data_IF_095250190942
#
_entry.id   IF_095250190942
#
_cell.length_a   1.000
_cell.length_b   1.000
_cell.length_c   1.000
_cell.angle_alpha   90.00
_cell.angle_beta   90.00
_cell.angle_gamma   90.00
#
_symmetry.space_group_name_H-M   'P 1'
#
loop_
_entity.id
_entity.type
_entity.pdbx_description
1 polymer ?
#
# COMPACT_ATOMS: atom_id res chain seq x y z
N UNK A 1 -5.07 60.87 9.24
CA UNK A 1 -5.24 59.75 10.08
C UNK A 1 -5.79 58.68 9.00
N UNK A 2 -4.45 58.32 8.27
CA UNK A 2 -4.78 57.19 7.46
C UNK A 2 -5.37 55.82 8.20
N UNK A 3 -6.35 55.05 8.06
CA UNK A 3 -6.82 53.80 8.01
C UNK A 3 -6.09 52.72 7.56
N UNK A 4 -5.27 51.76 8.23
CA UNK A 4 -5.18 50.85 7.63
C UNK A 4 -6.03 49.84 7.01
N UNK A 5 -4.62 49.25 5.81
CA UNK A 5 -5.49 48.42 4.86
C UNK A 5 -5.57 47.15 5.27
N UNK A 6 -7.00 46.57 5.07
CA UNK A 6 -7.62 44.99 5.83
C UNK A 6 -6.50 43.98 5.19
N UNK A 7 -5.91 43.34 5.73
CA UNK A 7 -5.00 42.38 4.99
C UNK A 7 -6.24 41.13 4.28
N UNK A 8 -5.38 40.18 3.98
CA UNK A 8 -6.21 39.24 2.82
C UNK A 8 -7.53 38.20 3.67
N UNK A 9 -8.57 38.06 3.13
CA UNK A 9 -9.67 37.15 4.19
C UNK A 9 -8.93 36.10 4.51
N UNK A 10 -9.39 35.66 5.96
CA UNK A 10 -8.86 34.68 6.12
C UNK A 10 -9.91 33.70 5.60
N UNK A 11 -9.10 32.44 5.58
CA UNK A 11 -9.77 31.03 4.81
C UNK A 11 -11.30 30.72 5.30
N UNK A 12 -12.71 30.34 4.88
CA UNK A 12 -13.37 29.79 5.75
C UNK A 12 -12.98 28.37 6.56
N UNK A 13 -13.66 28.51 7.49
CA UNK A 13 -13.73 27.73 8.55
C UNK A 13 -13.71 26.19 8.13
N UNK A 14 -14.01 26.05 7.43
CA UNK A 14 -13.93 24.59 6.06
C UNK A 14 -13.09 24.28 5.63
N UNK A 15 -12.06 25.18 5.86
CA UNK A 15 -10.77 25.13 4.89
C UNK A 15 -9.68 24.86 5.50
N UNK A 16 -9.61 24.96 6.83
CA UNK A 16 -8.71 24.87 8.25
C UNK A 16 -8.26 23.32 7.79
N UNK A 17 -7.27 22.68 7.34
CA UNK A 17 -6.69 21.11 7.81
C UNK A 17 -7.71 20.81 9.16
N UNK A 18 -8.34 19.99 9.35
CA UNK A 18 -8.39 19.50 10.86
C UNK A 18 -6.88 19.11 11.60
N UNK A 19 -7.25 19.49 12.93
CA UNK A 19 -6.09 19.92 14.01
C UNK A 19 -5.10 18.81 14.07
N UNK A 20 -5.53 17.64 13.01
CA UNK A 20 -4.42 16.00 13.47
C UNK A 20 -4.36 15.70 11.63
N UNK A 21 -4.00 16.78 10.67
CA UNK A 21 -3.54 16.53 9.52
C UNK A 21 -2.25 16.75 9.62
N UNK A 22 -1.74 15.35 8.49
CA UNK A 22 -0.39 15.19 9.27
C UNK A 22 -0.26 14.38 9.95
N UNK A 23 -1.12 13.83 11.22
CA UNK A 23 -0.96 12.66 12.14
C UNK A 23 -0.79 11.41 11.42
N UNK A 24 -0.06 10.66 12.23
CA UNK A 24 -0.07 9.10 11.58
C UNK A 24 -0.85 8.51 12.27
N UNK A 25 -1.77 7.75 12.21
CA UNK A 25 -3.06 7.18 11.82
C UNK A 25 -3.24 5.66 11.54
N UNK A 26 -3.69 4.42 12.29
CA UNK A 26 -4.29 3.27 11.96
C UNK A 26 -5.28 3.52 10.88
N UNK A 27 -5.19 2.83 9.95
CA UNK A 27 -6.96 2.65 8.85
C UNK A 27 -6.87 0.77 8.93
N UNK A 28 -8.09 0.64 9.44
CA UNK A 28 -8.41 -0.66 9.91
C UNK A 28 -9.06 -1.19 8.44
N UNK A 29 -8.73 -2.28 7.55
CA UNK A 29 -9.52 -2.96 6.36
C UNK A 29 -10.06 -4.30 6.83
N UNK A 30 -11.09 -4.74 6.17
CA UNK A 30 -11.73 -5.66 6.10
C UNK A 30 -11.68 -6.55 4.94
N UNK A 31 -10.47 -7.95 5.55
CA UNK A 31 -9.93 -8.78 4.66
C UNK A 31 -10.72 -9.76 4.49
N UNK A 32 -11.00 -11.01 3.31
CA UNK A 32 -11.20 -11.88 2.81
C UNK A 32 -10.31 -12.81 3.58
N UNK A 33 -10.40 -13.76 4.27
CA UNK A 33 -9.14 -14.74 4.02
C UNK A 33 -9.06 -15.90 3.01
N UNK A 34 -7.93 -16.10 2.79
CA UNK A 34 -7.48 -16.89 1.66
C UNK A 34 -7.21 -18.38 2.04
N UNK A 35 -7.76 -19.34 0.92
CA UNK A 35 -7.64 -20.73 1.44
C UNK A 35 -5.87 -21.36 1.90
N UNK A 36 -5.34 -20.73 1.13
CA UNK A 36 -3.92 -20.77 1.96
C UNK A 36 -3.46 -19.70 2.07
N UNK A 37 -3.73 -18.44 2.65
CA UNK A 37 -3.52 -17.19 3.17
C UNK A 37 -3.44 -17.09 4.45
N UNK A 38 -2.81 -16.10 5.20
CA UNK A 38 -3.01 -16.10 6.76
C UNK A 38 -4.53 -16.40 7.13
N UNK A 39 -4.87 -16.04 8.66
CA UNK A 39 -6.31 -16.84 8.36
C UNK A 39 -6.95 -15.32 8.83
N UNK A 40 -6.14 -14.16 8.64
CA UNK A 40 -6.73 -13.00 9.00
C UNK A 40 -8.32 -12.09 8.28
N UNK A 41 -8.81 -12.07 9.06
CA UNK A 41 -9.99 -11.22 8.48
C UNK A 41 -9.39 -9.90 8.04
N UNK A 42 -8.78 -8.84 8.95
CA UNK A 42 -8.33 -7.51 9.05
C UNK A 42 -7.14 -7.39 9.18
N UNK A 43 -7.03 -5.83 8.58
CA UNK A 43 -5.12 -5.68 8.36
C UNK A 43 -5.49 -4.28 8.65
N UNK A 44 -4.37 -3.71 9.51
CA UNK A 44 -4.35 -2.83 9.81
C UNK A 44 -3.24 -1.16 9.27
N UNK A 45 -3.59 -1.00 8.05
CA UNK A 45 -1.92 0.05 7.83
C UNK A 45 -2.07 1.23 8.14
N UNK A 46 -1.05 1.08 8.86
CA UNK A 46 -0.32 3.00 8.78
C UNK A 46 -0.85 3.90 7.39
N UNK A 47 -1.48 5.22 7.96
CA UNK A 47 -1.41 6.17 7.17
C UNK A 47 -1.40 7.43 8.08
N UNK A 48 -1.08 8.50 6.81
CA UNK A 48 -0.79 9.62 7.14
C UNK A 48 -2.53 10.70 7.01
N UNK A 49 -2.98 10.97 7.96
CA UNK A 49 -4.14 11.86 8.46
C UNK A 49 -4.32 12.77 6.94
N UNK A 50 -5.42 12.89 6.01
CA UNK A 50 -5.13 14.22 5.21
C UNK A 50 -6.83 15.01 5.47
N UNK A 51 -8.19 14.58 6.14
CA UNK A 51 -9.13 15.19 6.42
C UNK A 51 -9.88 14.78 7.39
N UNK A 52 -10.90 15.05 7.59
CA UNK A 52 -11.15 14.45 8.77
C UNK A 52 -12.15 13.13 8.20
N UNK A 53 -11.57 12.80 7.15
CA UNK A 53 -12.60 11.46 6.89
C UNK A 53 -11.67 10.74 5.85
N UNK A 54 -10.54 11.65 5.72
CA UNK A 54 -9.70 10.93 4.23
C UNK A 54 -8.14 10.78 5.36
N UNK A 55 -7.19 9.33 4.62
CA UNK A 55 -6.41 9.43 5.12
C UNK A 55 -5.28 8.55 3.98
N UNK A 56 -3.78 9.14 3.34
CA UNK A 56 -3.11 8.04 2.90
C UNK A 56 -2.25 7.37 3.32
N UNK A 57 -2.61 6.06 2.87
CA UNK A 57 -1.89 4.64 3.01
C UNK A 57 -0.13 5.23 2.72
N UNK A 58 0.34 4.39 4.11
CA UNK A 58 2.10 4.97 4.32
C UNK A 58 2.70 3.98 4.36
N UNK A 59 1.96 2.68 4.12
CA UNK A 59 3.07 1.13 3.82
C UNK A 59 2.08 0.00 3.26
N UNK A 60 2.75 -0.97 3.05
CA UNK A 60 2.12 -1.92 1.67
C UNK A 60 1.54 -2.65 2.19
N UNK A 61 0.29 -2.75 1.26
CA UNK A 61 -0.57 -3.82 2.37
C UNK A 61 -0.61 -5.51 1.92
N UNK A 62 -0.20 -5.96 2.52
CA UNK A 62 0.36 -7.92 2.64
C UNK A 62 -1.58 -8.29 2.53
N UNK A 63 -2.47 -7.94 2.50
CA UNK A 63 -3.57 -9.18 2.57
C UNK A 63 -4.51 -7.96 1.89
N UNK A 64 -4.67 -7.10 2.43
CA UNK A 64 -6.01 -6.10 1.42
C UNK A 64 -5.68 -6.01 -0.16
N UNK A 65 -6.75 -5.95 -0.91
CA UNK A 65 -6.99 -6.10 -2.09
C UNK A 65 -7.03 -4.57 -3.20
N UNK A 66 -6.99 -4.53 -3.95
CA UNK A 66 -7.30 -2.94 -4.98
C UNK A 66 -6.58 -2.05 -3.92
N UNK A 67 -5.55 -1.69 -2.69
CA UNK A 67 -4.99 -1.14 -2.36
C UNK A 67 -3.76 -0.89 -2.38
N UNK A 68 -2.78 0.15 -2.45
CA UNK A 68 -1.61 -0.14 -2.64
C UNK A 68 -0.77 1.45 -1.75
N UNK A 69 -0.04 1.19 -1.58
CA UNK A 69 1.20 2.39 -0.23
C UNK A 69 0.51 3.49 -1.47
N UNK A 70 0.76 4.89 -0.89
CA UNK A 70 0.71 6.12 -1.06
C UNK A 70 -1.01 6.65 -1.54
N UNK A 71 -1.84 5.47 -1.91
CA UNK A 71 -3.18 5.68 -2.14
C UNK A 71 -3.96 6.00 -1.08
N UNK A 72 -5.17 7.55 -1.58
CA UNK A 72 -5.85 7.89 -0.57
C UNK A 72 -7.39 7.00 -0.33
N UNK A 73 -7.43 6.79 1.11
CA UNK A 73 -8.41 5.98 1.34
C UNK A 73 -9.92 6.94 2.24
N UNK A 74 -10.90 6.92 2.22
CA UNK A 74 -12.33 6.91 2.94
C UNK A 74 -11.73 6.32 4.29
N UNK A 75 -12.40 6.90 5.66
CA UNK A 75 -12.30 6.03 6.76
C UNK A 75 -13.76 6.88 7.18
N UNK A 76 -14.25 5.72 8.73
CA UNK A 76 -15.11 6.55 9.36
C UNK A 76 -14.77 5.81 10.76
N UNK A 77 -14.79 6.68 11.41
CA UNK A 77 -14.26 6.45 13.14
C UNK A 77 -15.37 5.40 13.59
N UNK A 78 -15.43 4.52 14.98
CA UNK A 78 -16.65 3.53 15.15
C UNK A 78 -16.78 4.14 16.82
N UNK A 79 -17.35 4.03 17.75
CA UNK A 79 -17.35 4.25 19.11
C UNK A 79 -16.08 3.67 19.54
N UNK A 80 -15.55 3.41 19.43
CA UNK A 80 -14.19 2.74 20.08
C UNK A 80 -13.14 3.35 19.82
N UNK A 81 -12.87 4.47 18.49
CA UNK A 81 -11.91 5.27 18.18
C UNK A 81 -11.50 4.35 17.17
N UNK A 82 -11.80 3.70 16.40
CA UNK A 82 -10.98 2.61 15.38
C UNK A 82 -11.63 3.08 13.83
N UNK A 83 -10.34 3.73 13.22
CA UNK A 83 -10.46 4.24 11.74
C UNK A 83 -10.59 3.02 10.66
N UNK A 84 -11.93 2.30 10.29
CA UNK A 84 -12.25 1.49 9.09
C UNK A 84 -12.57 2.21 8.24
N UNK A 85 -11.67 1.58 7.13
CA UNK A 85 -11.59 1.92 5.94
C UNK A 85 -13.20 2.20 5.36
N UNK A 86 -13.58 2.81 4.39
CA UNK A 86 -14.55 2.26 3.61
C UNK A 86 -14.58 2.56 1.95
N UNK A 87 -13.23 2.35 1.42
CA UNK A 87 -13.21 2.54 0.10
C UNK A 87 -11.61 3.73 -0.08
N UNK A 88 -11.13 3.29 -1.77
CA UNK A 88 -10.73 4.19 -2.25
C UNK A 88 -11.49 5.27 -2.81
N UNK A 89 -10.09 6.55 -2.74
CA UNK A 89 -10.85 7.79 -3.11
C UNK A 89 -9.88 8.31 -4.20
N UNK A 90 -8.40 8.06 -3.63
CA UNK A 90 -7.37 8.34 -4.72
C UNK A 90 -6.72 7.38 -5.53
N UNK A 91 -6.02 7.16 -6.45
CA UNK A 91 -5.02 6.76 -6.95
C UNK A 91 -4.09 7.42 -6.55
N UNK A 92 -2.56 6.12 -6.27
CA UNK A 92 -1.31 6.90 -5.81
C UNK A 92 -0.54 6.67 -7.12
N UNK A 93 -1.24 5.69 -8.26
CA UNK A 93 -0.37 5.28 -9.66
C UNK A 93 0.78 3.90 -9.36
N UNK A 94 0.84 3.93 -7.89
CA UNK A 94 1.46 2.37 -7.39
C UNK A 94 0.52 1.57 -7.73
N UNK A 95 1.16 0.19 -7.85
CA UNK A 95 0.79 -1.27 -7.59
C UNK A 95 1.50 -1.96 -6.36
N UNK A 96 0.57 -2.97 -6.03
CA UNK A 96 0.86 -4.02 -5.31
C UNK A 96 1.40 -5.48 -5.46
N UNK A 97 2.78 -5.53 -5.86
CA UNK A 97 2.84 -6.91 -5.71
C UNK A 97 3.56 -8.01 -4.57
N UNK A 98 3.03 -9.10 -4.74
CA UNK A 98 3.65 -9.69 -3.42
C UNK A 98 3.74 -11.09 -4.03
N UNK A 99 4.71 -11.63 -3.33
CA UNK A 99 5.67 -12.69 -4.08
C UNK A 99 6.15 -13.52 -2.60
N UNK A 100 5.79 -15.18 -2.57
CA UNK A 100 6.11 -16.06 -1.45
C UNK A 100 6.95 -16.82 -2.32
N UNK A 101 8.02 -17.14 -1.75
CA UNK A 101 9.23 -18.04 -1.92
C UNK A 101 8.67 -19.33 -2.00
N UNK A 102 9.09 -20.46 -3.06
CA UNK A 102 8.52 -21.48 -2.74
C UNK A 102 9.74 -22.17 -1.61
N UNK A 103 9.08 -22.91 -0.83
CA UNK A 103 10.46 -23.64 0.29
C UNK A 103 11.46 -24.52 -0.21
N UNK A 104 10.34 -25.51 -1.31
CA UNK A 104 11.49 -26.55 -2.26
C UNK A 104 12.30 -25.68 -3.59
N UNK A 105 11.70 -24.52 -3.53
CA UNK A 105 12.75 -23.91 -4.99
C UNK A 105 14.27 -23.18 -4.30
N UNK A 106 14.43 -22.77 -5.77
CA UNK A 106 16.05 -22.85 -5.63
C UNK A 106 16.36 -21.01 -4.44
N UNK A 107 15.24 -20.61 -4.12
CA UNK A 107 15.60 -19.14 -3.30
C UNK A 107 14.94 -20.11 -1.82
N UNK A 108 14.77 -21.38 -1.57
CA UNK A 108 14.02 -21.74 -0.18
C UNK A 108 13.26 -20.56 0.41
N UNK A 109 13.43 -21.07 1.53
CA UNK A 109 12.18 -19.47 2.68
C UNK A 109 12.60 -18.24 2.34
N UNK A 110 13.42 -18.00 1.45
CA UNK A 110 14.35 -16.92 1.89
C UNK A 110 13.82 -15.49 1.05
N UNK A 111 13.13 -14.47 2.18
CA UNK A 111 12.57 -13.41 1.87
C UNK A 111 13.70 -12.19 1.78
N UNK A 112 15.05 -12.39 1.95
CA UNK A 112 16.12 -11.68 1.32
C UNK A 112 16.71 -12.16 -0.19
N UNK A 113 16.40 -13.31 -0.40
CA UNK A 113 16.82 -13.69 -1.61
C UNK A 113 15.82 -12.93 -2.61
N UNK A 114 14.80 -13.16 -2.37
CA UNK A 114 13.50 -12.19 -3.42
C UNK A 114 13.85 -10.87 -3.37
N UNK A 115 14.37 -10.19 -2.52
CA UNK A 115 14.71 -9.02 -2.34
C UNK A 115 15.90 -8.62 -3.03
N UNK A 116 16.65 -9.72 -3.16
CA UNK A 116 18.43 -9.30 -3.99
C UNK A 116 17.70 -9.44 -5.26
N UNK A 117 16.47 -10.70 -5.63
CA UNK A 117 16.52 -10.08 -7.48
C UNK A 117 15.42 -8.95 -7.88
N UNK A 118 14.71 -8.31 -6.90
CA UNK A 118 14.20 -6.94 -7.17
C UNK A 118 15.15 -6.02 -7.09
N UNK A 119 16.50 -5.96 -6.72
CA UNK A 119 17.33 -4.80 -6.29
C UNK A 119 17.43 -3.95 -7.54
N UNK A 120 17.34 -4.42 -8.57
CA UNK A 120 17.58 -3.34 -10.17
C UNK A 120 16.88 -2.87 -9.73
N UNK A 121 15.37 -2.84 -9.43
CA UNK A 121 14.46 -1.91 -9.85
C UNK A 121 14.32 -1.23 -8.51
N UNK A 122 14.90 -1.31 -7.42
CA UNK A 122 15.23 -0.03 -6.56
C UNK A 122 13.58 0.01 -5.49
N UNK A 123 13.12 -1.22 -5.45
CA UNK A 123 11.39 -1.14 -5.31
C UNK A 123 12.04 -1.14 -3.62
N UNK A 124 10.49 -0.43 -3.27
CA UNK A 124 10.47 0.10 -1.93
C UNK A 124 9.36 -1.94 -1.13
N UNK A 125 9.21 -2.58 -0.26
CA UNK A 125 8.62 -3.58 0.43
C UNK A 125 8.54 -3.88 1.68
N UNK A 126 7.93 -4.42 2.17
CA UNK A 126 7.74 -5.24 3.61
C UNK A 126 7.79 -7.19 3.58
N UNK A 127 8.21 -7.79 4.82
CA UNK A 127 8.26 -8.60 4.74
C UNK A 127 6.92 -9.10 5.46
N UNK A 128 6.05 -10.48 5.47
CA UNK A 128 5.10 -10.22 6.79
C UNK A 128 5.56 -10.92 8.03
N UNK A 129 6.24 -12.50 7.92
CA UNK A 129 6.89 -12.37 9.01
C UNK A 129 8.19 -13.89 8.59
N UNK A 130 9.16 -13.82 9.36
CA UNK A 130 9.95 -15.16 9.08
C UNK A 130 9.28 -16.63 9.25
N UNK A 131 8.15 -16.80 9.32
CA UNK A 131 7.50 -18.47 9.00
C UNK A 131 7.40 -18.25 7.82
N UNK A 132 6.39 -16.87 7.64
CA UNK A 132 5.82 -16.76 6.08
C UNK A 132 6.27 -15.81 5.30
N UNK A 133 7.20 -16.02 4.70
CA UNK A 133 7.89 -15.01 4.24
C UNK A 133 7.62 -14.35 2.87
N UNK A 134 6.35 -14.19 3.06
CA UNK A 134 5.54 -13.33 1.89
C UNK A 134 6.30 -12.02 1.39
N UNK A 135 6.94 -11.52 0.90
CA UNK A 135 7.05 -9.97 0.24
C UNK A 135 6.48 -9.55 -0.20
N UNK A 136 5.72 -8.37 0.48
CA UNK A 136 5.18 -7.26 -0.34
C UNK A 136 5.82 -5.85 -1.05
N UNK A 137 5.59 -5.41 -2.32
CA UNK A 137 6.46 -4.51 -2.99
C UNK A 137 5.37 -3.64 -3.43
N UNK A 138 6.17 -2.18 -2.93
CA UNK A 138 5.49 -1.12 -3.87
C UNK A 138 6.13 -0.88 -5.11
N UNK A 139 5.19 -1.13 -6.10
CA UNK A 139 5.71 -1.00 -7.58
C UNK A 139 5.27 0.53 -8.21
N UNK A 140 6.19 1.44 -7.88
CA UNK A 140 5.22 3.14 -8.49
C UNK A 140 5.11 2.78 -10.19
N UNK A 141 4.20 3.15 -10.27
CA UNK A 141 3.67 3.63 -11.85
C UNK A 141 4.93 3.83 -13.04
N UNK A 142 5.91 4.79 -12.55
CA UNK A 142 7.04 5.02 -13.14
C UNK A 142 8.23 3.95 -13.17
N UNK A 143 8.00 3.20 -12.96
CA UNK A 143 8.76 1.88 -12.69
C UNK A 143 8.80 1.37 -14.32
N UNK A 144 10.20 0.34 -14.51
CA UNK A 144 10.40 -0.50 -15.50
C UNK A 144 9.50 -1.71 -15.49
N UNK A 145 8.02 -1.39 -15.34
CA UNK A 145 6.97 -2.59 -15.35
C UNK A 145 6.86 -3.65 -16.34
N UNK A 146 7.65 -3.32 -17.47
CA UNK A 146 7.75 -4.79 -18.19
C UNK A 146 8.63 -5.58 -17.66
N UNK A 147 10.51 -5.05 -17.41
CA UNK A 147 11.41 -5.86 -16.76
C UNK A 147 10.82 -6.66 -15.31
N UNK A 148 10.03 -5.73 -14.27
CA UNK A 148 9.33 -6.27 -13.22
C UNK A 148 8.55 -7.13 -13.40
N UNK A 149 7.57 -7.15 -14.43
CA UNK A 149 6.56 -8.43 -15.10
C UNK A 149 7.40 -9.36 -15.88
N UNK A 150 8.35 -9.27 -16.39
CA UNK A 150 9.18 -10.18 -17.21
C UNK A 150 9.70 -11.22 -15.41
N UNK A 151 10.32 -10.74 -14.57
CA UNK A 151 11.26 -11.14 -13.70
C UNK A 151 10.30 -12.02 -12.78
N UNK A 152 9.24 -11.16 -12.82
CA UNK A 152 8.01 -11.78 -11.99
C UNK A 152 7.47 -13.41 -12.76
N UNK A 153 7.50 -13.32 -13.92
CA UNK A 153 6.74 -14.54 -14.78
C UNK A 153 8.15 -15.71 -14.86
N UNK A 154 9.16 -14.70 -14.79
CA UNK A 154 10.41 -15.82 -15.05
C UNK A 154 10.83 -16.71 -13.66
N UNK A 155 10.47 -16.04 -12.74
CA UNK A 155 10.54 -16.51 -11.08
C UNK A 155 9.36 -17.68 -11.16
N UNK A 156 8.61 -17.57 -11.29
CA UNK A 156 7.57 -18.03 -11.19
C UNK A 156 7.53 -19.67 -12.14
N UNK A 157 7.70 -19.71 -13.44
CA UNK A 157 8.53 -20.34 -14.36
C UNK A 157 9.44 -21.05 -14.16
N UNK A 158 10.52 -20.40 -13.22
CA UNK A 158 11.82 -21.12 -12.66
C UNK A 158 11.36 -22.19 -11.29
N UNK A 159 10.06 -21.43 -10.83
CA UNK A 159 9.96 -22.49 -9.67
C UNK A 159 10.43 -22.08 -8.08
N UNK A 160 11.00 -20.20 -8.29
CA UNK A 160 11.44 -19.26 -7.27
C UNK A 160 10.24 -19.01 -6.27
N UNK A 161 8.92 -18.75 -6.64
CA UNK A 161 8.25 -18.23 -5.94
C UNK A 161 6.84 -18.44 -6.71
N UNK A 162 5.42 -17.94 -5.64
CA UNK A 162 4.22 -17.67 -6.57
C UNK A 162 3.79 -16.40 -6.47
N UNK A 163 3.39 -15.62 -7.28
CA UNK A 163 2.87 -14.56 -7.19
C UNK A 163 1.73 -13.71 -7.35
N UNK A 164 1.40 -12.85 -6.78
CA UNK A 164 0.41 -12.43 -7.33
C UNK A 164 0.04 -10.24 -7.02
N UNK A 165 -0.76 -10.03 -7.95
CA UNK A 165 -0.73 -8.35 -8.39
C UNK A 165 -1.83 -8.34 -7.47
N UNK A 166 -2.07 -7.60 -6.18
CA UNK A 166 -3.18 -6.85 -5.25
C UNK A 166 -3.94 -5.91 -5.80
N UNK A 167 -3.34 -5.21 -5.81
CA UNK A 167 -3.50 -4.10 -6.65
C UNK A 167 -2.57 -3.50 -7.90
N UNK A 168 -3.49 -3.42 -9.25
CA UNK A 168 -3.23 -3.43 -10.19
C UNK A 168 -3.41 -1.96 -11.17
N UNK A 169 -2.66 -1.05 -11.75
CA UNK A 169 -3.19 0.51 -12.01
C UNK A 169 -3.30 -0.45 -14.20
N UNK A 170 -3.95 0.94 -14.41
CA UNK A 170 -4.06 0.53 -16.08
C UNK A 170 -2.32 0.86 -16.59
N UNK A 171 -1.67 1.16 -15.97
CA UNK A 171 -0.33 1.24 -17.19
C UNK A 171 0.30 -0.07 -16.58
N UNK A 172 0.57 -1.09 -15.78
CA UNK A 172 0.47 -2.02 -15.27
C UNK A 172 -0.24 -3.12 -16.45
N UNK A 173 -1.37 -2.92 -16.42
CA UNK A 173 -2.11 -3.87 -17.24
C UNK A 173 -1.51 -3.48 -18.88
N UNK A 174 -1.40 -2.19 -19.18
CA UNK A 174 -0.79 -2.35 -20.52
C UNK A 174 0.82 -2.49 -20.67
N UNK A 175 1.23 -2.65 -19.35
CA UNK A 175 2.88 -2.77 -19.78
C UNK A 175 3.27 -4.00 -20.59
#
# INVERSE_FOLDING_TARGET
>A
MSSPAAGPPRPPRDERPPHDAGRRIKIWFRVVPREDGPPYDTEGLWATRRSADTARVDNVPFLQDGVAEGETVRFTTDADGVHWSTGRVADSGNCTVRVLPLPDGPLGRDARAVHERFAPFGLGGEVFSADFPLVAFTVPGGADLRAIKALLARGEAEGWWRFEVSCATEAWRAA
#
